data_IF_178466433478
#
_entry.id   IF_178466433478
#
_cell.length_a   1.000
_cell.length_b   1.000
_cell.length_c   1.000
_cell.angle_alpha   90.00
_cell.angle_beta   90.00
_cell.angle_gamma   90.00
#
_symmetry.space_group_name_H-M   'P 1'
#
loop_
_entity.id
_entity.type
_entity.pdbx_description
1 polymer ?
#
# COMPACT_ATOMS: atom_id res chain seq x y z
N UNK A 1 49.00 12.19 -42.08
CA UNK A 1 47.75 11.91 -41.28
C UNK A 1 47.88 11.57 -40.10
N UNK A 2 47.34 12.46 -39.13
CA UNK A 2 47.64 12.29 -37.88
C UNK A 2 47.01 11.62 -37.06
N UNK A 3 47.08 9.94 -36.80
CA UNK A 3 46.28 9.04 -35.42
C UNK A 3 45.66 10.24 -34.37
N UNK A 4 44.77 10.43 -34.16
CA UNK A 4 44.57 11.08 -32.92
C UNK A 4 43.62 9.75 -31.87
N UNK A 5 44.97 9.24 -31.03
CA UNK A 5 44.52 8.22 -29.82
C UNK A 5 43.16 9.37 -29.12
N UNK A 6 41.81 8.31 -29.44
CA UNK A 6 40.79 8.48 -28.26
C UNK A 6 41.13 8.28 -26.94
N UNK A 7 41.90 9.24 -25.91
CA UNK A 7 41.72 8.84 -24.60
C UNK A 7 40.53 8.70 -24.00
N UNK A 8 40.38 7.97 -23.63
CA UNK A 8 38.92 7.15 -22.72
C UNK A 8 39.41 8.00 -21.08
N UNK A 9 38.32 9.14 -21.41
CA UNK A 9 38.33 9.77 -19.68
C UNK A 9 37.97 8.91 -18.71
N UNK A 10 38.56 8.78 -17.88
CA UNK A 10 38.04 8.28 -16.72
C UNK A 10 36.79 8.84 -16.24
N UNK A 11 35.69 8.41 -16.04
CA UNK A 11 34.61 8.99 -14.89
C UNK A 11 34.93 8.65 -13.20
N UNK A 12 35.40 10.07 -12.62
CA UNK A 12 35.69 9.92 -11.44
C UNK A 12 34.66 9.56 -10.87
N UNK A 13 34.31 8.51 -10.23
CA UNK A 13 33.35 7.98 -9.27
C UNK A 13 33.82 8.94 -8.13
N UNK A 14 33.04 9.74 -7.77
CA UNK A 14 33.20 10.56 -6.00
C UNK A 14 32.61 9.69 -5.64
N UNK A 15 33.65 9.62 -4.33
CA UNK A 15 33.03 8.42 -3.14
C UNK A 15 32.65 9.43 -2.24
N UNK A 16 31.04 9.47 -2.42
CA UNK A 16 30.62 9.93 -0.95
C UNK A 16 30.78 10.39 -0.36
N UNK A 17 30.92 10.98 0.60
CA UNK A 17 31.93 12.19 2.04
C UNK A 17 31.04 11.72 2.60
N UNK A 18 31.81 11.26 3.68
CA UNK A 18 30.42 11.65 5.24
C UNK A 18 29.66 12.64 5.45
N UNK A 19 29.83 13.52 4.84
CA UNK A 19 28.48 14.54 5.05
C UNK A 19 27.16 14.23 4.16
N UNK A 20 27.94 14.46 3.08
CA UNK A 20 26.62 13.16 2.00
C UNK A 20 25.50 12.52 2.31
N UNK A 21 26.17 11.46 3.32
CA UNK A 21 25.71 10.56 3.75
C UNK A 21 25.00 10.37 4.79
N UNK A 22 25.51 12.00 5.92
CA UNK A 22 24.75 12.03 7.03
C UNK A 22 23.04 13.20 6.15
N UNK A 23 23.99 13.79 5.24
CA UNK A 23 22.19 14.56 4.46
C UNK A 23 21.44 13.77 4.08
N UNK A 24 21.71 12.65 3.53
CA UNK A 24 20.89 11.42 3.06
C UNK A 24 20.00 10.97 3.80
N UNK A 25 21.28 10.67 5.32
CA UNK A 25 20.41 9.82 6.36
C UNK A 25 19.28 10.74 6.82
N UNK A 26 19.70 11.99 7.77
CA UNK A 26 18.69 13.02 7.51
C UNK A 26 17.39 13.04 7.46
N UNK A 27 17.72 13.18 5.45
CA UNK A 27 16.59 13.34 4.87
C UNK A 27 15.81 11.96 4.98
N UNK A 28 16.22 11.04 5.06
CA UNK A 28 15.55 9.53 5.05
C UNK A 28 14.66 9.58 6.27
N UNK A 29 15.61 9.92 7.68
CA UNK A 29 14.60 9.59 8.85
C UNK A 29 13.09 10.39 8.79
N UNK A 30 13.77 11.75 8.33
CA UNK A 30 12.63 13.02 8.22
C UNK A 30 11.12 12.31 7.49
N UNK A 31 11.42 12.13 6.09
CA UNK A 31 10.38 11.83 5.52
C UNK A 31 10.08 10.70 6.07
N UNK A 32 10.47 9.78 6.23
CA UNK A 32 10.26 7.96 6.56
C UNK A 32 9.32 8.72 7.89
N UNK A 33 9.85 9.03 9.07
CA UNK A 33 8.89 9.71 10.55
C UNK A 33 7.39 10.24 9.77
N UNK A 34 7.63 11.60 8.97
CA UNK A 34 6.37 12.54 8.42
C UNK A 34 5.51 11.65 7.46
N UNK A 35 6.08 10.58 6.60
CA UNK A 35 4.87 10.01 5.33
C UNK A 35 4.74 8.59 5.76
N UNK A 36 5.63 7.86 6.92
CA UNK A 36 5.54 6.24 7.08
C UNK A 36 4.20 5.86 7.43
N UNK A 37 3.77 4.55 7.06
CA UNK A 37 5.17 3.51 6.34
C UNK A 37 5.33 3.69 5.06
N UNK A 38 6.48 3.65 4.30
CA UNK A 38 7.18 3.96 3.08
C UNK A 38 7.68 2.78 2.81
N UNK A 39 7.86 2.12 1.40
CA UNK A 39 8.50 1.32 1.09
C UNK A 39 9.98 1.82 0.82
N UNK A 40 10.80 1.02 0.61
CA UNK A 40 12.52 1.44 0.49
C UNK A 40 12.51 2.01 -1.40
N UNK A 41 10.99 1.12 -2.00
CA UNK A 41 11.85 1.74 -3.64
C UNK A 41 10.98 3.01 -3.30
N UNK A 42 10.16 3.53 -2.75
CA UNK A 42 9.06 4.33 -2.73
C UNK A 42 10.34 5.61 -1.86
N UNK A 43 11.05 5.59 -0.98
CA UNK A 43 11.90 6.17 -0.18
C UNK A 43 13.34 6.83 -1.42
N UNK A 44 13.88 5.45 -2.47
CA UNK A 44 14.26 5.78 -2.88
C UNK A 44 13.65 6.65 -4.23
N UNK A 45 12.62 6.68 -4.63
CA UNK A 45 11.75 7.73 -5.99
C UNK A 45 12.18 9.49 -4.94
N UNK A 46 11.37 9.30 -3.30
CA UNK A 46 11.70 10.33 -3.18
C UNK A 46 13.04 11.23 -3.25
N UNK A 47 13.88 10.27 -2.81
CA UNK A 47 15.73 10.58 -2.74
C UNK A 47 15.75 11.03 -3.92
N UNK A 48 15.49 10.18 -5.36
CA UNK A 48 15.79 10.67 -6.70
C UNK A 48 15.18 12.29 -6.84
N UNK A 49 13.93 12.47 -6.47
CA UNK A 49 13.04 13.84 -6.48
C UNK A 49 13.43 14.94 -6.44
N UNK A 50 14.09 15.06 -4.46
CA UNK A 50 14.70 15.39 -3.57
C UNK A 50 16.26 15.89 -4.42
N UNK A 51 16.99 14.99 -5.33
CA UNK A 51 18.54 15.46 -5.77
C UNK A 51 18.95 14.96 -4.82
N UNK A 52 19.22 13.65 -3.80
CA UNK A 52 19.61 13.61 -2.80
C UNK A 52 21.16 13.60 -3.20
N UNK A 53 22.72 13.46 -2.67
CA UNK A 53 24.23 13.46 -3.37
C UNK A 53 24.16 12.04 -3.35
N UNK A 54 24.76 11.75 -4.72
CA UNK A 54 25.10 10.10 -5.12
C UNK A 54 24.01 9.07 -4.99
N UNK A 55 22.42 9.69 -4.86
CA UNK A 55 21.69 9.14 -5.58
C UNK A 55 21.39 9.13 -7.44
N UNK A 56 21.87 8.06 -8.32
CA UNK A 56 21.52 8.45 -9.40
C UNK A 56 20.49 7.16 -9.69
N UNK A 57 19.81 7.83 -10.66
CA UNK A 57 18.71 7.10 -11.14
C UNK A 57 18.53 5.54 -11.98
N UNK A 58 19.08 4.74 -11.09
CA UNK A 58 20.07 3.73 -11.27
C UNK A 58 19.53 2.75 -10.64
N UNK A 59 19.92 1.25 -10.92
CA UNK A 59 19.85 0.24 -9.85
C UNK A 59 21.11 0.47 -8.13
N UNK A 60 22.09 0.84 -8.89
CA UNK A 60 23.08 0.95 -8.11
C UNK A 60 22.70 2.18 -6.92
N UNK A 61 21.91 3.43 -7.01
CA UNK A 61 21.14 4.24 -6.26
C UNK A 61 20.04 3.60 -5.58
N UNK A 62 18.98 2.39 -6.19
CA UNK A 62 18.35 1.87 -4.89
C UNK A 62 19.12 0.96 -3.93
N UNK A 63 20.21 0.28 -4.72
CA UNK A 63 20.89 -0.59 -3.87
C UNK A 63 21.60 0.73 -2.36
N UNK A 64 21.85 1.27 -3.05
CA UNK A 64 22.48 2.32 -1.98
C UNK A 64 21.59 2.72 -0.86
N UNK A 65 20.37 3.32 -1.15
CA UNK A 65 19.60 3.43 -0.02
C UNK A 65 19.24 2.29 0.44
N UNK A 66 18.63 1.01 -0.23
CA UNK A 66 18.25 -0.11 0.58
C UNK A 66 19.27 -0.42 1.53
N UNK A 67 20.66 -0.35 1.81
CA UNK A 67 21.81 -0.37 2.58
C UNK A 67 21.68 0.58 3.23
N UNK A 68 21.59 1.96 3.11
CA UNK A 68 21.44 2.79 4.25
C UNK A 68 20.11 2.81 5.26
N UNK A 69 19.15 2.36 4.64
CA UNK A 69 18.01 2.33 5.46
C UNK A 69 18.20 0.87 6.37
N UNK A 70 18.71 -0.04 6.17
CA UNK A 70 19.02 -1.05 6.81
C UNK A 70 20.25 -0.32 8.07
N UNK A 71 20.70 0.18 7.43
CA UNK A 71 22.02 0.62 8.66
C UNK A 71 21.16 1.30 9.67
N UNK A 72 20.51 2.62 9.32
CA UNK A 72 19.74 3.61 10.25
C UNK A 72 18.78 2.88 11.37
N UNK A 73 18.22 1.50 11.05
CA UNK A 73 17.70 0.68 11.16
C UNK A 73 17.94 -0.10 12.42
N UNK A 74 19.26 -0.69 11.82
CA UNK A 74 20.06 -1.34 12.70
C UNK A 74 20.75 0.08 14.23
N UNK A 75 20.89 0.76 13.89
CA UNK A 75 21.55 1.86 14.84
C UNK A 75 20.34 2.25 15.62
N UNK A 76 18.96 1.67 15.30
CA UNK A 76 17.71 2.43 16.13
C UNK A 76 17.81 4.15 15.74
N UNK A 77 18.54 4.50 14.49
CA UNK A 77 17.96 5.76 14.21
C UNK A 77 16.69 6.57 13.27
N UNK A 78 15.83 5.01 12.67
CA UNK A 78 14.89 4.88 12.35
C UNK A 78 14.08 3.81 12.38
N UNK A 79 12.85 4.07 13.11
CA UNK A 79 12.14 2.78 13.52
C UNK A 79 11.92 1.89 12.45
N UNK A 80 11.49 0.67 13.12
CA UNK A 80 10.94 -0.42 11.59
C UNK A 80 9.68 -0.58 11.24
N UNK A 81 8.85 0.63 12.03
CA UNK A 81 7.46 0.78 11.52
C UNK A 81 7.20 1.95 10.75
N UNK A 82 8.39 2.57 10.48
CA UNK A 82 8.76 3.83 9.34
C UNK A 82 8.42 3.28 7.30
N UNK A 83 8.62 2.30 7.80
CA UNK A 83 9.23 1.16 6.58
C UNK A 83 8.25 0.14 6.12
N UNK A 84 7.60 0.14 5.32
CA UNK A 84 6.76 -0.56 4.73
C UNK A 84 7.39 -2.34 4.46
N UNK A 85 6.85 -3.08 4.96
CA UNK A 85 8.09 -4.71 5.21
C UNK A 85 6.46 -5.74 5.53
N UNK A 86 5.82 -5.74 3.66
CA UNK A 86 4.80 -6.94 4.13
C UNK A 86 5.37 -8.73 3.97
N UNK A 87 6.58 -9.01 3.92
CA UNK A 87 6.63 -10.26 3.82
C UNK A 87 6.68 -10.77 4.92
N UNK A 88 6.30 -10.73 6.50
CA UNK A 88 6.56 -11.38 7.89
C UNK A 88 5.02 -12.22 7.79
N UNK A 89 4.98 -13.73 7.49
CA UNK A 89 3.91 -14.54 7.90
C UNK A 89 4.26 -15.52 8.65
N UNK A 90 3.64 -15.10 9.86
CA UNK A 90 3.43 -15.58 11.48
C UNK A 90 2.36 -16.51 11.27
N UNK A 91 1.79 -17.99 11.19
CA UNK A 91 0.60 -18.09 11.46
C UNK A 91 0.77 -19.13 12.85
N UNK A 92 0.55 -18.63 13.75
CA UNK A 92 0.40 -18.54 15.37
C UNK A 92 -1.24 -18.88 15.61
N UNK A 93 -1.72 -20.04 16.11
CA UNK A 93 -3.48 -20.06 16.47
C UNK A 93 -3.27 -18.49 17.94
N UNK A 94 -4.21 -17.96 18.29
CA UNK A 94 -4.51 -16.92 18.79
C UNK A 94 -4.83 -17.90 20.61
N UNK A 95 -3.83 -17.67 21.36
CA UNK A 95 -3.63 -18.60 22.58
C UNK A 95 -3.71 -17.17 23.59
N UNK A 96 -4.19 -17.50 24.78
CA UNK A 96 -4.79 -16.51 25.92
C UNK A 96 -4.56 -17.73 27.40
N UNK A 97 -3.36 -16.87 28.17
CA UNK A 97 -3.08 -17.48 29.78
C UNK A 97 -4.62 -17.65 30.46
N UNK A 98 -5.21 -16.58 29.89
CA UNK A 98 -6.82 -17.30 30.83
C UNK A 98 -7.69 -16.24 30.68
N UNK A 99 -8.70 -16.40 31.07
CA UNK A 99 -10.05 -15.54 30.64
C UNK A 99 -10.18 -14.19 30.58
N UNK A 100 -9.43 -13.71 31.68
CA UNK A 100 -9.54 -12.19 31.56
C UNK A 100 -8.45 -12.11 30.75
N UNK A 101 -7.34 -12.54 30.00
CA UNK A 101 -6.41 -12.18 28.69
C UNK A 101 -7.45 -12.50 27.52
N UNK A 102 -8.12 -13.04 27.42
CA UNK A 102 -9.24 -13.46 26.55
C UNK A 102 -10.06 -12.20 26.12
N UNK A 103 -10.81 -12.06 27.09
CA UNK A 103 -11.54 -10.80 27.14
C UNK A 103 -10.89 -9.18 27.01
N UNK A 104 -9.67 -9.23 27.77
CA UNK A 104 -8.75 -7.84 27.14
C UNK A 104 -8.54 -8.15 25.82
N UNK A 105 -8.38 -8.94 25.13
CA UNK A 105 -8.36 -8.70 23.62
C UNK A 105 -9.16 -9.05 23.07
N UNK A 106 -10.23 -9.51 23.31
CA UNK A 106 -11.65 -9.08 22.57
C UNK A 106 -12.00 -7.47 22.80
N UNK A 107 -12.04 -7.07 23.93
CA UNK A 107 -12.16 -5.87 23.48
C UNK A 107 -10.92 -4.78 23.25
N UNK A 108 -10.06 -5.35 23.15
CA UNK A 108 -8.61 -4.78 22.00
C UNK A 108 -8.87 -4.95 20.69
N UNK A 109 -9.96 -5.39 20.22
CA UNK A 109 -9.94 -6.40 18.64
C UNK A 109 -11.58 -6.06 18.91
N UNK A 110 -12.52 -5.48 19.58
CA UNK A 110 -13.88 -5.00 19.03
C UNK A 110 -13.87 -3.71 17.82
N UNK A 111 -14.18 -4.07 16.49
CA UNK A 111 -14.27 -3.26 15.99
C UNK A 111 -16.31 -3.16 15.16
N UNK A 112 -16.74 -2.00 15.25
CA UNK A 112 -17.88 -1.96 14.69
C UNK A 112 -17.73 -2.17 13.27
N UNK A 113 -18.54 -2.70 12.67
CA UNK A 113 -18.95 -3.06 11.19
C UNK A 113 -19.23 -1.57 10.76
N UNK A 114 -19.05 -0.77 10.30
CA UNK A 114 -18.88 0.43 9.20
C UNK A 114 -19.92 0.74 8.54
N UNK A 115 -19.89 -0.85 8.05
CA UNK A 115 -20.43 -0.80 6.10
C UNK A 115 -21.75 -1.41 6.47
N UNK A 116 -22.41 -2.07 7.62
CA UNK A 116 -23.51 -2.60 8.12
C UNK A 116 -24.84 -1.67 6.83
N UNK A 117 -24.91 -0.14 7.33
CA UNK A 117 -26.15 0.69 6.45
C UNK A 117 -25.68 1.49 5.33
N UNK A 118 -24.45 0.97 4.66
CA UNK A 118 -23.86 1.18 3.78
C UNK A 118 -24.40 1.26 2.50
N UNK A 119 -24.69 2.12 1.55
CA UNK A 119 -25.44 2.04 0.42
C UNK A 119 -24.85 0.89 -0.77
N UNK A 120 -23.68 0.84 -0.76
CA UNK A 120 -22.54 0.14 -1.15
C UNK A 120 -21.44 -0.38 -0.58
N UNK A 121 -20.85 -1.89 -1.28
CA UNK A 121 -19.35 -2.34 -0.63
C UNK A 121 -18.46 -1.68 -1.28
N UNK A 122 -17.45 -1.18 -1.11
CA UNK A 122 -15.80 -1.58 -1.60
C UNK A 122 -14.81 -2.12 -0.87
N UNK A 123 -13.89 -2.45 -2.10
CA UNK A 123 -12.78 -3.13 -1.59
C UNK A 123 -11.63 -2.42 -2.69
N UNK A 124 -10.40 -2.69 -1.55
CA UNK A 124 -9.10 -1.90 -2.18
C UNK A 124 -8.68 -2.79 -2.70
N UNK A 125 -7.91 -2.81 -3.78
CA UNK A 125 -7.08 -3.78 -4.75
C UNK A 125 -5.66 -3.26 -5.28
N UNK A 126 -4.38 -3.81 -4.10
CA UNK A 126 -3.22 -3.61 -4.80
C UNK A 126 -2.13 -4.80 -5.45
N UNK A 127 -1.46 -4.21 -6.58
CA UNK A 127 -0.33 -5.88 -6.88
C UNK A 127 0.68 -5.59 -6.46
N UNK A 128 0.97 -4.43 -5.53
CA UNK A 128 2.26 -5.18 -5.22
C UNK A 128 1.90 -5.47 -3.65
N UNK A 129 3.09 -6.31 -2.85
CA UNK A 129 2.75 -6.76 -1.04
C UNK A 129 3.48 -5.42 -0.44
N UNK A 130 4.25 -5.08 -1.02
CA UNK A 130 5.10 -4.09 0.38
C UNK A 130 4.08 -2.30 -0.23
N UNK A 131 3.31 -2.56 -1.16
CA UNK A 131 2.43 -0.65 -0.91
C UNK A 131 0.90 -1.31 -0.14
N UNK A 132 0.72 -2.61 0.51
CA UNK A 132 -0.37 -2.70 0.69
C UNK A 132 0.02 -2.24 2.47
N UNK A 133 1.44 -2.33 2.86
CA UNK A 133 1.80 -1.43 4.03
C UNK A 133 1.69 0.11 4.28
N UNK A 134 1.83 0.52 3.42
CA UNK A 134 1.50 2.24 2.42
C UNK A 134 0.37 2.33 2.77
N UNK A 135 -0.57 1.64 2.27
CA UNK A 135 -2.41 1.85 2.76
C UNK A 135 -2.97 1.38 3.10
N UNK A 136 -2.44 0.23 3.77
CA UNK A 136 -2.84 -0.49 4.82
C UNK A 136 -3.96 0.83 6.21
N UNK A 137 -2.45 1.82 6.37
CA UNK A 137 -3.21 3.07 7.68
C UNK A 137 -5.17 3.56 7.13
N UNK A 138 -5.08 4.17 6.07
CA UNK A 138 -6.16 4.33 5.58
C UNK A 138 -7.49 3.19 5.44
N UNK A 139 -7.16 1.74 4.87
CA UNK A 139 -7.92 0.90 4.66
C UNK A 139 -8.71 0.46 6.10
N UNK A 140 -7.90 0.70 7.04
CA UNK A 140 -8.25 0.28 8.65
C UNK A 140 -8.48 1.12 9.24
N UNK A 141 -8.54 2.51 8.66
CA UNK A 141 -9.65 3.63 9.48
C UNK A 141 -10.73 3.35 9.01
N UNK A 142 -10.92 3.26 7.85
CA UNK A 142 -12.21 2.49 7.48
C UNK A 142 -13.05 1.38 7.55
N UNK A 143 -12.19 0.62 7.85
CA UNK A 143 -12.83 -0.82 7.95
C UNK A 143 -12.74 -1.82 6.99
N UNK A 144 -12.35 -1.30 5.42
CA UNK A 144 -12.06 -1.61 4.13
C UNK A 144 -11.57 -2.55 3.89
N UNK A 145 -11.78 -3.88 3.45
CA UNK A 145 -10.73 -4.91 2.94
C UNK A 145 -9.96 -4.65 2.17
N UNK A 146 -8.57 -5.11 2.09
CA UNK A 146 -7.24 -4.94 1.61
C UNK A 146 -6.93 -6.41 0.95
N UNK A 147 -6.70 -6.04 -0.78
CA UNK A 147 -6.50 -7.53 -1.30
C UNK A 147 -4.99 -7.20 -2.03
N UNK A 148 -4.21 -8.32 -1.67
CA UNK A 148 -2.90 -8.10 -2.10
C UNK A 148 -2.96 -9.00 -3.84
N UNK A 149 -2.45 -8.55 -5.17
CA UNK A 149 -2.59 -10.07 -5.64
C UNK A 149 -1.31 -10.07 -6.27
N UNK A 150 -0.39 -9.53 -5.74
CA UNK A 150 0.93 -9.83 -6.17
C UNK A 150 1.46 -10.40 -7.39
N UNK A 151 0.82 -9.34 -8.65
CA UNK A 151 0.97 -9.21 -9.84
C UNK A 151 -0.07 -9.86 -10.30
N UNK A 152 -0.46 -10.83 -11.12
CA UNK A 152 -1.84 -11.69 -11.37
C UNK A 152 -2.46 -11.95 -10.81
N UNK A 153 -3.62 -11.85 -10.48
CA UNK A 153 -4.91 -12.43 -9.12
C UNK A 153 -5.04 -13.61 -9.57
N UNK A 154 -5.07 -14.24 -9.03
CA UNK A 154 -5.58 -16.29 -9.09
C UNK A 154 -6.81 -15.89 -9.36
N UNK A 155 -7.44 -17.25 -9.69
CA UNK A 155 -8.91 -17.55 -10.18
C UNK A 155 -9.47 -17.66 -8.76
N UNK A 156 -8.95 -18.42 -7.53
CA UNK A 156 -10.02 -19.12 -6.60
C UNK A 156 -9.87 -17.17 -6.07
N UNK A 157 -9.35 -16.26 -5.78
CA UNK A 157 -9.16 -15.17 -5.43
C UNK A 157 -10.20 -14.46 -5.76
N UNK A 158 -10.08 -14.24 -7.39
CA UNK A 158 -11.41 -13.48 -7.57
C UNK A 158 -12.36 -14.12 -7.50
N UNK A 159 -12.86 -15.34 -7.23
CA UNK A 159 -13.96 -16.65 -6.82
C UNK A 159 -14.37 -16.08 -5.84
N UNK A 160 -13.20 -16.36 -4.76
CA UNK A 160 -14.07 -16.05 -3.24
C UNK A 160 -14.45 -14.57 -2.93
N UNK A 161 -13.91 -13.63 -3.60
CA UNK A 161 -14.58 -12.37 -3.52
C UNK A 161 -16.05 -11.77 -3.68
N UNK A 162 -15.98 -12.61 -5.00
CA UNK A 162 -17.27 -12.73 -5.46
C UNK A 162 -18.58 -13.38 -4.53
N UNK A 163 -17.78 -14.53 -4.58
CA UNK A 163 -18.65 -15.81 -3.57
C UNK A 163 -19.11 -15.23 -2.53
N UNK A 164 -18.22 -14.22 -1.60
CA UNK A 164 -18.82 -13.81 -0.23
C UNK A 164 -19.96 -12.70 -0.09
N UNK A 165 -20.27 -12.04 -1.75
CA UNK A 165 -21.21 -10.94 -1.84
C UNK A 165 -22.43 -11.48 -2.19
N UNK A 166 -22.49 -13.17 -3.09
CA UNK A 166 -23.92 -13.70 -3.25
C UNK A 166 -25.13 -13.22 -2.82
N UNK A 167 -25.03 -13.06 -1.85
CA UNK A 167 -26.25 -12.67 -0.71
C UNK A 167 -26.34 -11.36 -0.88
N UNK A 168 -25.31 -10.27 -0.86
CA UNK A 168 -25.20 -8.55 -0.80
C UNK A 168 -25.95 -8.61 -1.87
N UNK A 169 -27.28 -7.38 -1.86
CA UNK A 169 -27.56 -6.71 -3.00
C UNK A 169 -26.91 -5.77 -3.79
N UNK A 170 -26.06 -4.98 -2.40
CA UNK A 170 -25.55 -3.37 -2.58
C UNK A 170 -24.65 -3.34 -4.07
N UNK A 171 -23.93 -2.65 -4.39
CA UNK A 171 -23.29 -2.69 -5.71
C UNK A 171 -21.51 -2.96 -4.94
N UNK A 172 -21.04 -3.92 -5.67
CA UNK A 172 -19.70 -4.26 -5.33
C UNK A 172 -18.55 -3.79 -5.92
N UNK A 173 -17.70 -2.50 -5.29
CA UNK A 173 -17.16 -1.19 -5.98
C UNK A 173 -15.27 -2.14 -5.69
N UNK A 174 -14.87 -1.97 -7.08
CA UNK A 174 -12.96 -2.68 -6.38
C UNK A 174 -12.29 -1.56 -7.49
N UNK A 175 -12.03 -0.95 -6.26
CA UNK A 175 -10.30 -0.25 -6.57
C UNK A 175 -9.11 -0.64 -6.81
N UNK A 176 -8.67 -0.49 -7.87
CA UNK A 176 -7.42 -1.34 -8.19
C UNK A 176 -6.39 -0.10 -7.75
N UNK A 177 -5.02 -0.63 -7.54
CA UNK A 177 -3.86 0.53 -7.34
C UNK A 177 -2.74 -0.68 -8.36
N UNK A 178 -2.22 -0.35 -9.32
CA UNK A 178 -0.99 -1.08 -9.85
C UNK A 178 -0.19 0.36 -10.82
N UNK A 179 0.82 -0.87 -11.11
CA UNK A 179 2.38 -0.01 -11.86
C UNK A 179 1.74 0.59 -12.98
N UNK A 180 1.54 1.74 -13.68
CA UNK A 180 1.43 2.28 -15.14
C UNK A 180 2.71 1.49 -16.36
N UNK A 181 2.41 0.63 -16.01
CA UNK A 181 2.93 -0.25 -17.47
C UNK A 181 2.73 -1.21 -18.01
N UNK A 182 2.65 -2.26 -19.50
CA UNK A 182 1.94 -3.63 -20.25
C UNK A 182 1.93 -4.30 -18.94
N UNK A 183 2.47 -4.67 -18.16
CA UNK A 183 2.50 -5.62 -17.04
C UNK A 183 1.08 -5.56 -16.29
N UNK A 184 1.31 -3.97 -15.25
CA UNK A 184 -0.07 -3.76 -14.67
C UNK A 184 -0.93 -3.23 -15.26
N UNK A 185 -1.31 -2.82 -16.35
CA UNK A 185 -2.81 -2.83 -17.10
C UNK A 185 -2.59 -4.00 -17.56
N UNK A 186 -2.28 -5.33 -17.76
CA UNK A 186 -2.29 -6.46 -18.50
C UNK A 186 -3.22 -6.78 -17.13
N UNK A 187 -2.31 -6.89 -15.81
CA UNK A 187 -2.56 -7.86 -14.55
C UNK A 187 -3.96 -7.08 -14.00
N UNK A 188 -4.54 -5.56 -14.36
CA UNK A 188 -5.03 -4.90 -14.11
C UNK A 188 -6.54 -5.40 -14.94
N UNK A 189 -6.09 -5.28 -16.31
CA UNK A 189 -7.67 -6.09 -17.12
C UNK A 189 -7.93 -7.66 -16.83
N UNK A 190 -6.78 -8.32 -16.89
CA UNK A 190 -7.08 -10.03 -15.54
C UNK A 190 -7.65 -9.98 -15.19
N UNK A 191 -7.64 -9.12 -14.01
CA UNK A 191 -8.27 -9.17 -12.60
C UNK A 191 -10.15 -8.97 -13.17
N UNK A 192 -10.35 -7.45 -13.89
CA UNK A 192 -11.53 -6.86 -14.17
C UNK A 192 -12.73 -8.08 -14.65
N UNK A 193 -11.75 -8.98 -15.90
CA UNK A 193 -12.40 -9.54 -16.64
C UNK A 193 -13.02 -10.86 -16.05
N UNK A 194 -11.90 -11.64 -14.67
CA UNK A 194 -12.15 -12.46 -13.93
C UNK A 194 -13.22 -11.97 -13.09
N UNK A 195 -13.84 -10.76 -12.22
CA UNK A 195 -14.22 -10.62 -11.43
C UNK A 195 -15.69 -10.31 -12.07
N UNK A 196 -15.88 -9.88 -13.19
CA UNK A 196 -16.85 -9.60 -14.02
C UNK A 196 -17.63 -11.11 -14.70
N UNK A 197 -16.74 -11.95 -14.86
CA UNK A 197 -16.89 -13.48 -14.86
C UNK A 197 -18.05 -13.83 -13.90
N UNK A 198 -17.13 -13.75 -12.72
CA UNK A 198 -17.84 -14.84 -11.74
C UNK A 198 -19.13 -13.68 -11.21
N UNK A 199 -19.01 -12.77 -11.15
CA UNK A 199 -19.98 -11.60 -10.63
C UNK A 199 -21.39 -11.74 -11.82
N UNK A 200 -20.94 -12.24 -13.08
CA UNK A 200 -22.01 -12.42 -13.84
C UNK A 200 -22.83 -13.70 -13.61
N UNK A 201 -21.79 -14.68 -12.83
CA UNK A 201 -22.40 -16.03 -13.03
C UNK A 201 -22.92 -16.27 -11.60
N UNK A 202 -22.96 -14.97 -10.79
CA UNK A 202 -23.06 -15.12 -9.21
C UNK A 202 -24.56 -14.24 -9.12
N UNK A 203 -24.98 -13.13 -10.19
CA UNK A 203 -25.85 -11.96 -9.98
C UNK A 203 -25.26 -10.94 -9.22
N UNK A 204 -24.03 -10.37 -9.16
CA UNK A 204 -23.52 -9.79 -8.06
C UNK A 204 -22.94 -8.55 -9.60
N UNK A 205 -23.55 -7.20 -8.88
CA UNK A 205 -23.73 -5.93 -9.29
C UNK A 205 -21.80 -5.41 -9.25
N UNK A 206 -20.66 -5.27 -9.79
CA UNK A 206 -19.82 -4.93 -9.62
C UNK A 206 -18.91 -3.89 -10.57
N UNK A 207 -18.32 -3.46 -9.88
CA UNK A 207 -17.71 -1.95 -10.68
C UNK A 207 -16.23 -2.13 -10.51
N UNK A 208 -15.40 -1.87 -11.61
CA UNK A 208 -13.97 -2.29 -11.06
C UNK A 208 -13.70 -0.51 -11.84
N UNK A 209 -12.54 -0.01 -10.89
CA UNK A 209 -11.78 1.27 -11.29
C UNK A 209 -10.59 1.23 -10.76
N UNK A 210 -9.66 1.26 -11.94
CA UNK A 210 -8.28 1.62 -12.20
C UNK A 210 -8.16 2.95 -11.23
N UNK A 211 -7.65 3.39 -9.91
CA UNK A 211 -7.54 4.62 -9.41
C UNK A 211 -6.03 5.26 -9.52
N UNK A 212 -5.15 3.81 -9.29
CA UNK A 212 -3.78 4.63 -9.51
C UNK A 212 -2.59 3.45 -10.44
N UNK A 213 -1.64 3.52 -11.12
CA UNK A 213 -1.14 5.18 -11.54
C UNK A 213 -2.03 5.75 -12.66
N UNK A 214 -2.31 6.87 -13.53
CA UNK A 214 -2.47 7.09 -14.44
C UNK A 214 -1.77 8.26 -15.09
N UNK A 215 -1.88 8.49 -16.44
CA UNK A 215 -0.74 9.41 -16.94
C UNK A 215 -1.19 10.97 -16.37
N UNK A 216 -2.56 11.40 -16.11
CA UNK A 216 -2.59 12.60 -15.43
C UNK A 216 -2.45 12.49 -14.22
N UNK A 217 -2.15 11.94 -13.20
CA UNK A 217 -1.46 11.75 -12.08
C UNK A 217 -0.19 11.66 -12.25
N UNK A 218 0.63 11.25 -13.07
CA UNK A 218 1.82 11.14 -13.30
C UNK A 218 2.53 12.57 -13.93
N UNK A 219 1.82 13.90 -14.16
CA UNK A 219 1.82 15.05 -15.21
C UNK A 219 1.62 15.71 -13.73
N UNK A 220 0.55 15.47 -12.85
CA UNK A 220 0.38 16.51 -11.53
C UNK A 220 0.98 16.31 -10.84
N UNK A 221 1.45 15.27 -10.43
CA UNK A 221 2.58 15.01 -9.06
C UNK A 221 4.02 14.82 -10.03
N UNK A 222 4.41 15.25 -11.10
CA UNK A 222 5.89 15.12 -11.25
C UNK A 222 6.23 13.79 -11.16
N UNK A 223 5.56 12.67 -11.39
CA UNK A 223 6.35 11.14 -10.72
C UNK A 223 7.26 10.99 -11.54
N UNK A 224 8.72 10.49 -11.20
CA UNK A 224 9.70 9.93 -11.89
C UNK A 224 8.98 8.73 -12.49
N UNK A 225 9.43 8.64 -13.96
CA UNK A 225 9.51 8.00 -14.58
C UNK A 225 10.75 6.90 -15.39
N UNK A 226 10.28 5.58 -15.68
CA UNK A 226 11.22 5.21 -16.15
C UNK A 226 10.70 4.41 -17.90
N UNK A 227 12.21 4.17 -18.77
CA UNK A 227 11.60 3.93 -19.75
C UNK A 227 11.17 2.74 -19.91
N UNK A 228 10.54 2.00 -20.43
CA UNK A 228 8.66 0.47 -20.43
C UNK A 228 9.96 -0.56 -20.62
N UNK A 229 9.67 -1.51 -20.43
CA UNK A 229 10.53 -2.96 -20.68
C UNK A 229 9.81 -3.20 -22.40
N UNK A 230 10.68 -3.47 -23.45
CA UNK A 230 10.86 -3.66 -24.75
C UNK A 230 11.12 -4.92 -25.07
N UNK A 231 11.64 -5.95 -24.45
CA UNK A 231 12.05 -7.41 -24.43
C UNK A 231 11.01 -8.21 -25.23
N UNK A 232 10.21 -8.50 -24.67
CA UNK A 232 8.74 -9.22 -25.65
C UNK A 232 8.13 -8.09 -26.59
N UNK A 233 7.02 -9.09 -27.73
CA UNK A 233 6.33 -8.79 -28.88
C UNK A 233 5.23 -7.87 -27.75
N UNK A 234 5.00 -8.46 -26.77
CA UNK A 234 3.86 -7.58 -25.85
C UNK A 234 4.36 -6.07 -25.68
N UNK A 235 5.72 -6.37 -24.76
CA UNK A 235 6.35 -5.28 -24.21
C UNK A 235 6.41 -4.16 -25.07
N UNK A 236 6.68 -4.36 -26.31
CA UNK A 236 6.64 -3.33 -27.52
C UNK A 236 5.42 -2.57 -27.95
N UNK A 237 4.33 -3.25 -27.56
CA UNK A 237 2.98 -3.24 -27.87
C UNK A 237 2.62 -1.74 -26.83
N UNK A 238 3.46 -1.88 -26.04
CA UNK A 238 2.91 -0.87 -24.88
C UNK A 238 2.95 0.41 -25.74
N UNK A 239 2.14 1.56 -25.58
CA UNK A 239 1.93 2.65 -26.39
C UNK A 239 2.85 3.74 -26.13
N UNK A 240 3.00 3.60 -24.48
CA UNK A 240 4.11 4.93 -23.84
C UNK A 240 5.12 4.87 -24.24
N UNK A 241 6.44 5.75 -24.28
CA UNK A 241 7.66 6.17 -24.21
C UNK A 241 8.37 5.89 -22.86
N UNK A 242 7.05 6.12 -21.85
CA UNK A 242 7.80 5.81 -20.62
C UNK A 242 6.54 4.44 -19.70
N UNK A 243 7.00 4.07 -18.59
CA UNK A 243 5.99 3.73 -17.60
C UNK A 243 6.92 4.37 -16.02
N UNK A 244 5.55 4.23 -14.81
CA UNK A 244 5.62 5.15 -13.67
C UNK A 244 5.32 3.67 -12.85
N UNK A 245 6.27 3.38 -11.97
CA UNK A 245 5.68 2.81 -10.97
C UNK A 245 4.79 2.70 -9.38
N UNK A 246 4.10 2.39 -9.60
CA UNK A 246 3.14 2.62 -8.05
C UNK A 246 4.04 3.27 -7.24
N UNK A 247 5.27 2.87 -6.76
CA UNK A 247 6.10 3.20 -5.49
C UNK A 247 6.27 4.63 -6.01
N UNK A 248 6.36 5.46 -6.89
CA UNK A 248 6.58 6.59 -7.37
C UNK A 248 5.74 7.60 -6.42
N UNK A 249 4.39 7.01 -6.53
CA UNK A 249 3.61 8.07 -5.67
C UNK A 249 4.26 8.56 -4.24
N UNK A 250 4.03 9.49 -3.76
CA UNK A 250 4.31 9.54 -2.22
C UNK A 250 3.11 8.96 -1.55
N UNK A 251 3.70 8.78 -0.34
CA UNK A 251 2.47 7.61 0.17
C UNK A 251 1.76 8.57 0.56
N UNK A 252 1.54 9.86 1.45
CA UNK A 252 0.19 10.38 1.62
C UNK A 252 -1.09 10.60 0.59
N UNK A 253 -0.22 11.04 -0.96
CA UNK A 253 -0.99 10.86 -1.84
C UNK A 253 -1.45 9.88 -2.45
N UNK A 254 -0.71 8.57 -2.16
CA UNK A 254 -1.53 7.71 -2.42
C UNK A 254 -2.99 7.23 -1.24
N UNK A 255 -2.35 7.49 -0.33
CA UNK A 255 -3.32 7.31 0.61
C UNK A 255 -4.81 8.18 0.53
N UNK A 256 -4.30 9.58 0.20
CA UNK A 256 -5.32 10.53 -0.34
C UNK A 256 -6.70 9.68 -1.46
N UNK A 257 -5.56 9.17 -2.46
CA UNK A 257 -6.19 8.57 -3.66
C UNK A 257 -7.58 7.82 -3.37
N UNK A 258 -6.86 6.47 -2.03
CA UNK A 258 -7.49 5.55 -1.46
C UNK A 258 -9.03 6.04 -0.62
N UNK A 259 -8.79 6.68 0.23
CA UNK A 259 -9.18 7.95 1.06
C UNK A 259 -10.44 8.12 0.28
N UNK A 260 -10.15 9.04 -0.78
CA UNK A 260 -10.87 9.67 -1.96
C UNK A 260 -12.16 8.87 -2.42
N UNK A 261 -11.49 7.23 -2.82
CA UNK A 261 -12.42 6.45 -3.64
C UNK A 261 -13.22 6.01 -2.53
N UNK A 262 -12.78 5.52 -1.11
CA UNK A 262 -13.62 5.12 0.03
C UNK A 262 -14.70 6.49 0.18
N UNK A 263 -14.64 7.43 0.56
CA UNK A 263 -15.42 8.76 1.03
C UNK A 263 -16.63 8.69 -0.14
N UNK A 264 -16.75 8.28 -1.44
CA UNK A 264 -17.89 8.02 -2.30
C UNK A 264 -18.61 7.30 -1.61
N UNK A 265 -18.76 6.38 -0.89
CA UNK A 265 -18.95 5.30 0.08
C UNK A 265 -19.22 5.57 1.31
N UNK A 266 -18.85 6.14 2.09
CA UNK A 266 -19.05 6.13 3.19
C UNK A 266 -17.98 7.41 3.66
N UNK A 267 -18.69 8.58 3.23
CA UNK A 267 -18.21 9.59 3.67
C UNK A 267 -17.77 9.96 5.80
N UNK A 268 -16.42 10.88 5.46
CA UNK A 268 -15.52 10.80 6.02
C UNK A 268 -16.51 11.56 7.32
N UNK A 269 -17.83 11.99 8.05
CA UNK A 269 -18.39 12.66 9.11
C UNK A 269 -19.14 11.86 9.22
N UNK A 270 -19.64 10.45 8.54
CA UNK A 270 -20.56 9.12 8.72
C UNK A 270 -19.59 8.61 9.54
N UNK A 271 -18.55 8.31 9.21
CA UNK A 271 -16.84 7.56 9.68
C UNK A 271 -16.99 7.80 11.19
N UNK A 272 -17.12 9.20 11.55
CA UNK A 272 -16.68 9.99 12.58
C UNK A 272 -18.14 9.62 13.71
N UNK A 273 -19.06 9.75 12.80
CA UNK A 273 -20.26 9.10 14.00
C UNK A 273 -20.21 7.49 14.22
N UNK A 274 -19.90 6.80 13.63
CA UNK A 274 -20.37 5.49 13.77
C UNK A 274 -18.30 4.83 14.48
N UNK A 275 -17.45 5.71 14.58
CA UNK A 275 -16.35 5.10 15.49
C UNK A 275 -16.32 6.39 17.01
N UNK A 276 -17.27 6.86 16.96
CA UNK A 276 -18.16 7.78 18.40
C UNK A 276 -18.96 6.63 19.04
N UNK A 277 -19.24 6.10 18.32
CA UNK A 277 -20.98 4.71 18.61
C UNK A 277 -19.58 3.43 19.03
N UNK A 278 -18.54 3.25 18.28
CA UNK A 278 -17.45 2.10 18.85
C UNK A 278 -16.71 2.41 19.98
N UNK A 279 -16.62 3.43 19.92
CA UNK A 279 -15.79 3.95 21.06
C UNK A 279 -16.65 4.10 22.49
N UNK A 280 -17.53 4.42 22.53
CA UNK A 280 -18.58 4.22 23.63
C UNK A 280 -19.48 2.47 23.65
N UNK A 281 -19.10 2.13 23.06
CA UNK A 281 -19.75 0.78 22.72
C UNK A 281 -18.41 -0.01 23.52
N UNK A 282 -17.55 0.27 23.25
CA UNK A 282 -16.20 -0.34 23.56
C UNK A 282 -15.91 -0.09 25.24
N UNK A 283 -16.09 1.16 25.77
CA UNK A 283 -16.00 1.53 27.14
C UNK A 283 -17.60 0.70 27.75
N UNK A 284 -18.27 0.37 27.30
CA UNK A 284 -19.22 -0.18 27.82
C UNK A 284 -18.98 -1.79 28.07
N UNK A 285 -18.44 -2.56 26.86
CA UNK A 285 -17.73 -3.61 26.95
C UNK A 285 -16.75 -3.98 28.30
N UNK A 286 -15.89 -3.13 28.14
CA UNK A 286 -14.88 -2.77 29.56
C UNK A 286 -15.75 -2.70 30.57
N UNK A 287 -16.94 -1.82 30.74
CA UNK A 287 -17.29 -1.76 31.77
C UNK A 287 -17.88 -3.21 32.41
N UNK A 288 -18.35 -3.97 31.70
CA UNK A 288 -19.51 -5.50 31.67
C UNK A 288 -18.59 -6.06 31.89
N UNK A 289 -16.89 -6.79 31.48
CA UNK A 289 -16.31 -7.17 31.82
C UNK A 289 -15.58 -6.66 33.02
N UNK A 290 -15.06 -5.96 33.07
CA UNK A 290 -14.88 -5.74 34.89
C UNK A 290 -16.28 -6.02 35.50
N UNK A 291 -17.49 -6.10 35.79
CA UNK A 291 -18.49 -6.62 36.65
C UNK A 291 -18.74 -7.83 36.75
N UNK A 292 -18.15 -8.84 35.66
CA UNK A 292 -18.68 -10.04 34.95
C UNK A 292 -17.14 -10.91 36.25
N UNK A 293 -16.33 -10.09 36.14
CA UNK A 293 -15.14 -10.78 36.76
C UNK A 293 -14.54 -10.51 38.17
N UNK A 294 -15.85 -9.42 38.55
CA UNK A 294 -16.11 -9.54 40.53
C UNK A 294 -16.45 -10.93 40.51
N UNK A 295 -14.99 -11.34 41.66
CA UNK A 295 -15.45 -12.59 42.18
C UNK A 295 -16.99 -12.01 42.77
N UNK A 296 -17.95 -13.42 43.30
CA UNK A 296 -19.56 -13.15 44.06
C UNK A 296 -19.03 -12.93 45.42
N UNK A 297 -19.45 -11.81 46.10
CA UNK A 297 -19.65 -12.02 47.36
C UNK A 297 -20.34 -13.23 47.78
N UNK A 298 -19.81 -14.13 48.38
CA UNK A 298 -20.14 -15.54 48.78
C UNK A 298 -19.10 -15.99 49.74
#
# INVERSE_FOLDING_TARGET
MTHQSYAASPIKRSRATRADMEERAAFMIDYAKRCGPVTVRGLYYQCEVHGLPGIDKTEAGYDKVQRQVLSLRRQGRMSYDWIADATRWMLKPHSFDGAKAAIAAAEASYHKDLWIDADSCCEIWCEKDAISGVILPVTELYDVPLMVTRGFSSETFCFEAIAAREHDRRPYHVYYLGDFDRAGRDAARSLRDKLNRFASEKDVSVVFEQIAVDVAQINAFKLPTREPKRKSPADRAWPYDFACELDALPPDTMRDIVEEAINRHLPAHRLNILKTAEASERAFLKSWASAALKPGAS
#
